data_IF_419560956471
#
_entry.id   IF_419560956471
#
_cell.length_a   1.000
_cell.length_b   1.000
_cell.length_c   1.000
_cell.angle_alpha   90.00
_cell.angle_beta   90.00
_cell.angle_gamma   90.00
#
_symmetry.space_group_name_H-M   'P 1'
#
loop_
_entity.id
_entity.type
_entity.pdbx_description
1 polymer ?
#
# COMPACT_ATOMS: atom_id res chain seq x y z
N UNK A 1 53.52 29.55 -29.80
CA UNK A 1 51.93 29.16 -29.40
C UNK A 1 51.65 28.01 -30.30
N UNK A 2 51.07 26.82 -29.35
CA UNK A 2 50.44 25.50 -30.70
C UNK A 2 49.86 25.23 -29.33
N UNK A 3 47.95 25.25 -29.49
CA UNK A 3 47.08 24.59 -28.45
C UNK A 3 46.63 23.68 -29.34
N UNK A 4 46.77 22.23 -28.32
CA UNK A 4 46.04 21.21 -28.42
C UNK A 4 44.72 21.42 -28.08
N UNK A 5 43.72 20.75 -29.16
CA UNK A 5 42.12 20.64 -28.64
C UNK A 5 42.00 19.19 -27.81
N UNK A 6 42.09 19.15 -27.05
CA UNK A 6 41.82 17.75 -26.57
C UNK A 6 39.95 16.99 -26.77
N UNK A 7 40.01 16.60 -27.13
CA UNK A 7 38.30 15.64 -27.39
C UNK A 7 38.04 14.99 -26.45
N UNK A 8 37.16 15.33 -25.32
CA UNK A 8 36.61 14.37 -24.65
C UNK A 8 35.80 13.67 -24.87
N UNK A 9 35.73 12.38 -25.24
CA UNK A 9 34.31 11.67 -25.54
C UNK A 9 33.66 11.24 -24.09
N UNK A 10 32.49 11.49 -24.25
CA UNK A 10 31.60 11.14 -23.27
C UNK A 10 30.84 10.01 -23.44
N UNK A 11 31.03 8.86 -22.76
CA UNK A 11 30.48 7.55 -22.49
C UNK A 11 29.75 7.29 -21.88
N UNK A 12 28.21 7.23 -22.48
CA UNK A 12 26.68 7.05 -22.11
C UNK A 12 26.74 5.62 -21.68
N UNK A 13 27.40 5.35 -20.23
CA UNK A 13 26.56 4.23 -19.83
C UNK A 13 25.19 3.50 -19.89
N UNK A 14 24.96 2.81 -20.82
CA UNK A 14 23.26 2.02 -21.25
C UNK A 14 23.36 1.61 -19.90
N UNK A 15 22.97 1.75 -18.60
CA UNK A 15 21.70 0.80 -17.75
C UNK A 15 21.09 0.04 -18.68
N UNK A 16 21.47 -1.16 -18.32
CA UNK A 16 20.13 -2.34 -18.75
C UNK A 16 18.97 -2.32 -17.91
N UNK A 17 17.73 -1.48 -18.77
CA UNK A 17 16.12 -1.37 -17.90
C UNK A 17 15.75 -2.75 -17.18
N UNK A 18 16.07 -2.98 -16.18
CA UNK A 18 15.11 -3.74 -15.47
C UNK A 18 13.93 -4.79 -16.04
N UNK A 19 13.96 -6.14 -16.22
CA UNK A 19 12.92 -6.56 -16.90
C UNK A 19 11.47 -6.20 -16.26
N UNK A 20 10.19 -5.90 -17.31
CA UNK A 20 9.43 -5.99 -16.70
C UNK A 20 8.82 -7.40 -16.57
N UNK A 21 8.17 -7.39 -14.77
CA UNK A 21 7.57 -8.72 -15.02
C UNK A 21 5.89 -8.73 -15.19
N UNK A 22 5.86 -9.19 -16.18
CA UNK A 22 4.66 -9.47 -16.49
C UNK A 22 4.01 -10.52 -15.43
N UNK A 23 3.00 -9.29 -15.21
CA UNK A 23 2.04 -10.17 -13.53
C UNK A 23 1.55 -10.69 -14.40
N UNK A 24 1.36 -11.97 -13.90
CA UNK A 24 0.60 -13.06 -14.07
C UNK A 24 -0.91 -12.96 -14.00
N UNK A 25 -2.03 -13.63 -15.12
CA UNK A 25 -3.54 -13.26 -14.42
C UNK A 25 -3.98 -13.67 -13.49
N UNK A 26 -4.27 -12.51 -12.79
CA UNK A 26 -4.98 -13.32 -11.23
C UNK A 26 -6.35 -13.79 -11.60
N UNK A 27 -6.56 -14.80 -11.06
CA UNK A 27 -8.09 -15.83 -11.13
C UNK A 27 -8.45 -15.38 -10.16
N UNK A 28 -9.79 -14.40 -11.02
CA UNK A 28 -10.61 -13.62 -9.88
C UNK A 28 -11.83 -15.29 -9.55
N UNK A 29 -11.54 -15.97 -8.73
CA UNK A 29 -12.11 -17.08 -8.18
C UNK A 29 -12.58 -16.58 -6.86
N UNK A 30 -13.67 -16.41 -6.28
CA UNK A 30 -14.13 -16.03 -5.46
C UNK A 30 -14.28 -13.91 -5.29
N UNK A 31 -13.96 -13.27 -6.09
CA UNK A 31 -13.95 -12.01 -6.36
C UNK A 31 -15.21 -11.27 -5.71
N UNK A 32 -14.58 -10.27 -5.14
CA UNK A 32 -15.61 -9.41 -4.62
C UNK A 32 -15.43 -8.48 -5.44
N UNK A 33 -16.66 -7.20 -5.60
CA UNK A 33 -16.44 -6.14 -5.93
C UNK A 33 -15.91 -4.62 -5.18
N UNK A 34 -15.20 -3.64 -4.82
CA UNK A 34 -15.32 -2.68 -4.18
C UNK A 34 -15.14 -1.53 -4.90
N UNK A 35 -15.81 -0.12 -4.03
CA UNK A 35 -15.43 0.58 -4.80
C UNK A 35 -14.08 1.61 -4.35
N UNK A 36 -13.90 1.62 -3.20
CA UNK A 36 -12.76 2.02 -2.46
C UNK A 36 -11.44 0.87 -2.09
N UNK A 37 -12.08 -0.27 -1.95
CA UNK A 37 -11.32 -1.23 -1.76
C UNK A 37 -10.02 -2.49 -2.95
N UNK A 38 -8.94 -2.35 -3.15
CA UNK A 38 -8.59 -3.59 -4.12
C UNK A 38 -7.37 -4.40 -3.41
N UNK A 39 -7.60 -5.30 -3.65
CA UNK A 39 -6.55 -6.34 -2.86
C UNK A 39 -6.74 -8.01 -2.71
N UNK A 40 -6.16 -8.64 -1.48
CA UNK A 40 -6.50 -10.09 -1.38
C UNK A 40 -6.96 -9.72 -0.15
N UNK A 41 -8.18 -10.74 -0.09
CA UNK A 41 -9.10 -11.11 1.21
C UNK A 41 -9.22 -12.53 1.45
N UNK A 42 -9.51 -12.74 2.72
CA UNK A 42 -9.45 -14.59 3.18
C UNK A 42 -10.39 -14.43 4.01
N UNK A 43 -11.48 -14.87 4.28
CA UNK A 43 -12.54 -15.22 5.04
C UNK A 43 -12.17 -16.17 6.10
N UNK A 44 -13.04 -16.32 7.45
CA UNK A 44 -12.57 -17.01 8.43
C UNK A 44 -13.28 -18.26 8.41
N UNK A 45 -14.65 -17.81 7.54
CA UNK A 45 -15.37 -19.08 7.06
C UNK A 45 -14.91 -20.05 6.33
N UNK A 46 -14.32 -19.81 5.17
CA UNK A 46 -13.89 -20.04 4.23
C UNK A 46 -12.55 -21.14 4.73
N UNK A 47 -11.82 -20.56 5.74
CA UNK A 47 -10.72 -20.86 6.28
C UNK A 47 -10.93 -21.86 7.27
N UNK A 48 -12.39 -22.08 8.06
CA UNK A 48 -12.16 -22.74 9.34
C UNK A 48 -11.31 -22.11 10.29
N UNK A 49 -11.29 -20.71 10.61
CA UNK A 49 -10.19 -20.70 11.27
C UNK A 49 -10.21 -18.80 11.49
N UNK A 50 -10.14 -18.57 12.65
CA UNK A 50 -10.09 -17.20 13.35
C UNK A 50 -8.65 -16.47 13.09
N UNK A 51 -8.07 -15.45 12.56
CA UNK A 51 -7.34 -14.27 12.29
C UNK A 51 -6.79 -13.63 13.75
N UNK A 52 -5.24 -14.15 13.96
CA UNK A 52 -4.95 -13.20 15.46
C UNK A 52 -3.79 -12.12 14.73
N UNK A 53 -2.63 -12.65 13.50
CA UNK A 53 -2.20 -11.81 13.35
C UNK A 53 -2.24 -11.71 11.29
N UNK A 54 -1.69 -10.58 10.96
CA UNK A 54 -1.27 -10.19 9.39
C UNK A 54 -0.05 -9.20 9.71
N UNK A 55 0.62 -9.69 8.26
CA UNK A 55 1.60 -8.83 8.26
C UNK A 55 1.79 -8.82 6.86
N UNK A 56 2.66 -7.99 6.55
CA UNK A 56 2.75 -7.39 4.70
C UNK A 56 4.28 -6.46 4.49
N UNK A 57 4.53 -6.81 3.78
CA UNK A 57 5.94 -5.73 3.13
C UNK A 57 5.16 -5.38 1.69
N UNK A 58 6.02 -4.04 1.39
CA UNK A 58 5.15 -3.27 0.35
C UNK A 58 6.47 -2.21 -0.03
N UNK A 59 6.65 -1.79 -1.53
CA UNK A 59 7.71 -0.79 -1.40
C UNK A 59 6.43 0.63 -1.60
N UNK A 60 6.88 1.71 -1.13
CA UNK A 60 5.80 2.89 -0.78
C UNK A 60 5.81 3.28 -2.14
N UNK A 61 4.67 3.83 -3.07
CA UNK A 61 4.75 3.91 -4.13
C UNK A 61 5.10 5.19 -4.49
N UNK A 62 6.16 6.18 -5.61
CA UNK A 62 5.18 7.61 -5.56
C UNK A 62 4.03 7.79 -6.30
N UNK A 63 3.05 8.00 -5.66
CA UNK A 63 2.07 8.95 -5.74
C UNK A 63 1.84 10.43 -6.35
N UNK A 64 1.36 10.72 -7.69
CA UNK A 64 1.19 12.16 -8.30
C UNK A 64 -0.30 11.63 -8.76
N UNK A 65 -0.62 13.21 -9.28
CA UNK A 65 -2.33 13.40 -9.48
C UNK A 65 -2.59 12.86 -10.94
N UNK A 66 -3.83 12.04 -10.85
CA UNK A 66 -4.05 11.80 -11.96
C UNK A 66 -4.67 13.01 -12.53
N UNK A 67 -5.67 13.43 -12.15
CA UNK A 67 -5.98 15.05 -12.72
C UNK A 67 -5.07 16.52 -11.84
N UNK A 68 -4.66 17.08 -12.96
CA UNK A 68 -4.04 18.17 -12.19
C UNK A 68 -4.78 19.26 -11.93
N UNK A 69 -4.67 20.18 -10.38
CA UNK A 69 -5.64 20.66 -10.07
C UNK A 69 -6.75 20.07 -8.85
N UNK A 70 -6.98 18.66 -8.67
CA UNK A 70 -7.80 17.50 -8.17
C UNK A 70 -6.75 17.09 -6.78
N UNK A 71 -7.31 17.31 -5.95
CA UNK A 71 -6.63 16.49 -4.44
C UNK A 71 -6.88 15.24 -3.84
N UNK A 72 -6.13 14.58 -4.29
CA UNK A 72 -6.30 12.87 -4.57
C UNK A 72 -5.62 12.17 -3.24
N UNK A 73 -6.76 11.10 -2.96
CA UNK A 73 -6.08 9.99 -1.52
C UNK A 73 -5.97 8.79 -1.65
N UNK A 74 -4.82 7.97 -1.03
CA UNK A 74 -4.67 6.66 -1.51
C UNK A 74 -4.22 6.15 -0.31
N UNK A 75 -3.97 4.83 0.13
CA UNK A 75 -3.25 4.25 0.91
C UNK A 75 -3.23 2.69 0.81
N UNK A 76 -1.94 2.43 1.27
CA UNK A 76 -1.68 0.84 1.32
C UNK A 76 -1.42 0.59 2.56
N UNK A 77 -2.10 -0.47 2.84
CA UNK A 77 -2.73 -1.36 4.78
C UNK A 77 -2.83 -2.67 4.75
N UNK A 78 -2.60 -2.98 6.02
CA UNK A 78 -3.50 -4.49 6.25
C UNK A 78 -3.95 -4.65 7.08
N UNK A 79 -5.03 -5.45 7.16
CA UNK A 79 -6.20 -5.17 8.32
C UNK A 79 -6.60 -6.57 8.70
N UNK A 80 -7.69 -6.35 9.65
CA UNK A 80 -8.93 -7.90 9.86
C UNK A 80 -9.69 -7.57 10.64
N UNK A 81 -10.48 -8.02 10.23
CA UNK A 81 -12.08 -7.05 10.05
C UNK A 81 -12.70 -6.70 8.62
N UNK A 82 -13.86 -5.82 8.81
CA UNK A 82 -14.05 -5.04 7.61
C UNK A 82 -14.57 -6.11 6.75
N UNK A 83 -14.56 -6.97 6.22
CA UNK A 83 -14.74 -7.70 5.07
C UNK A 83 -16.41 -8.27 4.89
N UNK A 84 -16.51 -9.21 4.28
CA UNK A 84 -17.63 -10.02 4.16
C UNK A 84 -17.38 -11.35 4.96
N UNK A 85 -18.60 -11.40 5.62
CA UNK A 85 -18.04 -12.31 6.76
C UNK A 85 -18.88 -13.82 6.04
N UNK A 86 -19.69 -13.52 4.91
CA UNK A 86 -20.44 -14.99 4.32
C UNK A 86 -19.70 -15.02 2.74
N UNK A 87 -19.46 -16.42 2.33
CA UNK A 87 -18.91 -16.32 0.44
C UNK A 87 -19.91 -15.40 -0.24
N UNK A 88 -21.47 -15.85 0.31
CA UNK A 88 -22.32 -14.45 -0.76
C UNK A 88 -22.40 -12.87 -0.56
N UNK A 89 -21.31 -12.30 0.70
CA UNK A 89 -21.78 -11.19 1.00
C UNK A 89 -22.41 -10.54 1.13
N UNK A 90 -23.32 -11.10 1.91
CA UNK A 90 -24.52 -11.12 2.76
C UNK A 90 -24.63 -9.98 3.88
N UNK A 91 -23.34 -10.59 4.77
CA UNK A 91 -22.78 -10.06 6.08
C UNK A 91 -21.40 -9.44 6.14
N UNK A 92 -21.48 -8.32 6.99
CA UNK A 92 -20.20 -7.30 6.97
C UNK A 92 -19.95 -7.29 8.66
N UNK A 93 -18.50 -7.62 8.44
CA UNK A 93 -17.89 -7.18 9.72
C UNK A 93 -17.89 -5.49 9.84
N UNK A 94 -18.30 -5.16 10.57
CA UNK A 94 -18.46 -3.49 11.30
C UNK A 94 -17.63 -3.03 11.88
N UNK A 95 -16.21 -3.99 12.31
CA UNK A 95 -15.07 -3.74 12.94
C UNK A 95 -14.03 -3.75 12.05
N UNK A 96 -12.28 -3.68 12.43
CA UNK A 96 -12.11 -3.50 11.24
C UNK A 96 -10.25 -2.82 12.28
N UNK A 97 -9.40 -3.72 12.68
CA UNK A 97 -8.01 -3.71 12.66
C UNK A 97 -7.16 -3.18 11.62
N UNK A 98 -6.34 -2.12 11.56
CA UNK A 98 -5.78 -2.02 10.50
C UNK A 98 -4.50 -0.76 10.64
N UNK A 99 -3.70 -1.00 9.93
CA UNK A 99 -2.56 -0.54 9.68
C UNK A 99 -1.75 0.40 8.37
N UNK A 100 -1.00 1.02 7.82
CA UNK A 100 -0.51 1.30 6.48
C UNK A 100 -0.01 2.75 6.43
N UNK A 101 -0.23 2.66 5.22
CA UNK A 101 1.01 4.37 4.84
C UNK A 101 -0.43 5.13 3.91
N UNK A 102 -0.45 6.28 4.23
CA UNK A 102 -1.11 7.06 3.01
C UNK A 102 -0.07 8.41 2.58
N UNK A 103 -0.72 7.86 1.63
CA UNK A 103 -0.38 8.70 -0.07
C UNK A 103 -0.95 9.66 -0.31
N UNK A 104 -1.03 10.95 0.07
CA UNK A 104 -2.03 11.83 -0.14
C UNK A 104 -1.77 13.02 -1.08
N UNK A 105 -2.48 13.26 -2.21
CA UNK A 105 -2.02 14.69 -3.13
C UNK A 105 -2.80 15.45 -3.11
N UNK A 106 -2.01 16.70 -2.83
CA UNK A 106 -3.05 18.10 -2.05
C UNK A 106 -3.42 18.66 -4.42
N UNK A 107 -4.00 19.62 -4.25
CA UNK A 107 -4.34 20.28 -5.36
C UNK A 107 -3.40 20.44 -5.76
N UNK A 108 -2.25 21.54 -5.52
CA UNK A 108 -1.29 21.92 -5.99
C UNK A 108 0.14 20.88 -6.44
N UNK A 109 -0.39 19.53 -6.52
CA UNK A 109 0.51 18.30 -6.56
C UNK A 109 1.62 17.89 -5.63
N UNK A 110 1.59 18.51 -4.27
CA UNK A 110 2.41 18.34 -2.93
C UNK A 110 1.95 16.92 -2.38
N UNK A 111 3.01 15.97 -2.61
CA UNK A 111 2.59 14.40 -1.83
C UNK A 111 2.75 14.64 -0.26
N UNK A 112 1.83 14.29 0.47
CA UNK A 112 2.06 14.26 1.78
C UNK A 112 2.18 11.77 2.12
N UNK A 113 3.01 12.22 3.04
CA UNK A 113 3.39 10.43 3.23
C UNK A 113 3.25 10.46 4.78
N UNK A 114 2.64 9.41 5.00
CA UNK A 114 2.60 9.13 6.78
C UNK A 114 2.12 7.80 6.79
N UNK A 115 2.63 7.23 7.87
CA UNK A 115 2.56 6.46 8.44
C UNK A 115 1.26 6.44 9.33
N UNK A 116 0.39 5.13 9.73
CA UNK A 116 -0.74 5.07 10.76
C UNK A 116 -1.40 4.15 10.69
N UNK A 117 -2.77 3.92 12.11
CA UNK A 117 -3.26 2.51 12.46
C UNK A 117 -4.53 3.45 12.81
N UNK A 118 -5.31 2.11 12.61
CA UNK A 118 -6.92 2.35 13.02
C UNK A 118 -7.24 1.36 13.68
N UNK A 119 -8.68 1.73 14.48
CA UNK A 119 -9.36 0.36 15.05
C UNK A 119 -11.01 0.77 15.10
N UNK A 120 -11.45 0.83 14.17
CA UNK A 120 -12.64 1.17 13.70
C UNK A 120 -13.81 0.39 14.63
N UNK A 121 -14.54 1.71 15.05
CA UNK A 121 -15.20 3.06 14.55
C UNK A 121 -14.30 3.92 14.86
N UNK A 122 -13.33 4.12 15.56
CA UNK A 122 -11.98 4.80 16.32
C UNK A 122 -11.53 5.14 15.09
N UNK A 123 -11.07 7.05 14.92
CA UNK A 123 -10.75 7.47 14.05
C UNK A 123 -9.03 6.82 13.11
N UNK A 124 -8.64 7.12 12.53
CA UNK A 124 -7.20 6.64 12.31
C UNK A 124 -6.11 7.84 12.72
N UNK A 125 -5.03 7.00 13.19
CA UNK A 125 -4.50 7.96 14.69
C UNK A 125 -2.78 7.49 13.50
N UNK A 126 -2.59 9.16 13.11
CA UNK A 126 -0.83 9.24 12.50
C UNK A 126 0.15 8.82 13.64
N UNK A 127 1.28 8.20 12.59
CA UNK A 127 2.72 7.96 13.79
C UNK A 127 3.57 8.76 13.57
N UNK A 128 4.75 8.76 14.11
CA UNK A 128 5.40 9.85 13.78
C UNK A 128 6.95 9.06 12.69
N UNK A 129 6.24 8.21 12.46
CA UNK A 129 7.28 7.22 11.21
C UNK A 129 7.42 8.15 10.03
N UNK A 130 8.38 8.20 10.02
CA UNK A 130 8.78 9.06 8.25
C UNK A 130 8.65 7.86 7.27
N UNK A 131 7.80 8.43 6.31
CA UNK A 131 7.60 7.60 5.22
C UNK A 131 8.27 8.53 4.01
N UNK A 132 8.41 7.63 2.97
CA UNK A 132 9.09 8.27 1.62
C UNK A 132 8.74 7.00 0.56
N UNK A 133 8.67 8.35 -0.65
CA UNK A 133 8.83 7.30 -2.23
C UNK A 133 9.69 6.40 -2.49
N UNK A 134 9.40 4.78 -2.21
CA UNK A 134 10.88 3.91 -2.70
C UNK A 134 11.41 3.60 -1.36
N UNK A 135 10.96 3.81 0.16
CA UNK A 135 10.89 3.04 1.13
C UNK A 135 10.76 1.57 1.20
N UNK A 136 11.08 0.72 1.95
CA UNK A 136 10.47 -0.40 1.72
C UNK A 136 9.95 -0.69 2.84
N UNK A 137 8.66 -0.76 3.40
CA UNK A 137 7.81 -1.19 4.30
C UNK A 137 7.73 -1.88 4.65
N UNK A 138 7.33 -2.36 6.20
CA UNK A 138 6.54 -3.59 6.79
C UNK A 138 5.83 -3.62 7.38
N UNK A 139 4.63 -4.07 7.68
CA UNK A 139 3.48 -3.66 8.58
C UNK A 139 2.98 -5.43 9.36
N UNK A 140 2.28 -5.34 10.39
CA UNK A 140 2.20 -6.35 10.99
C UNK A 140 1.19 -6.00 12.43
N UNK A 141 0.46 -6.87 11.95
CA UNK A 141 -1.04 -6.71 13.56
C UNK A 141 -0.73 -8.26 14.29
N UNK A 142 -1.06 -8.06 15.44
CA UNK A 142 -0.98 -9.39 15.93
C UNK A 142 -1.63 -9.08 16.99
N UNK A 143 -2.78 -10.17 17.91
CA UNK A 143 -2.71 -9.86 19.23
C UNK A 143 -2.02 -10.45 20.46
N UNK A 144 -1.92 -9.33 21.36
CA UNK A 144 -0.78 -9.32 22.15
C UNK A 144 -1.51 -10.83 22.74
N UNK A 145 -0.28 -11.28 23.55
CA UNK A 145 0.07 -12.52 24.26
C UNK A 145 0.14 -11.86 25.67
N UNK A 146 0.22 -10.49 25.74
CA UNK A 146 0.17 -10.04 27.17
C UNK A 146 -0.99 -9.68 27.57
N UNK A 147 -1.39 -10.19 28.88
CA UNK A 147 -2.78 -10.46 29.50
C UNK A 147 -2.83 -8.51 29.90
N UNK A 148 -3.77 -7.53 29.80
CA UNK A 148 -3.78 -6.38 30.80
C UNK A 148 -3.95 -6.65 31.71
#
# INVERSE_FOLDING_TARGET
>A
MRWAATLIALAVLLLPSAPHQIARPIAAIAANRSFNWAGYTQGSIEKETTFHSIAGEWIVPKAEQRNAGEAEYSSSWIGIGGGCLDTACTLFDATLIQAGIGHDVDAAGNADYYAWWETVPAPLIRTDLVVRPGDHVGVGIAESTLTP
#
